data_IF_435730977511
#
_entry.id   IF_435730977511
#
_cell.length_a   1.000
_cell.length_b   1.000
_cell.length_c   1.000
_cell.angle_alpha   90.00
_cell.angle_beta   90.00
_cell.angle_gamma   90.00
#
_symmetry.space_group_name_H-M   'P 1'
#
loop_
_entity.id
_entity.type
_entity.pdbx_description
1 polymer ?
#
# COMPACT_ATOMS: atom_id res chain seq x y z
N UNK A 1 8.66 -15.25 29.08
CA UNK A 1 7.45 -14.21 29.37
C UNK A 1 6.27 -15.09 29.94
N UNK A 2 6.07 -14.78 31.77
CA UNK A 2 5.33 -16.02 32.33
C UNK A 2 4.01 -16.16 31.54
N UNK A 3 3.97 -17.79 31.43
CA UNK A 3 2.62 -18.21 31.01
C UNK A 3 1.40 -17.46 30.86
N UNK A 4 1.09 -16.75 32.28
CA UNK A 4 -0.33 -15.78 32.44
C UNK A 4 0.11 -13.82 31.46
N UNK A 5 0.99 -13.71 31.11
CA UNK A 5 0.87 -13.02 30.68
C UNK A 5 1.00 -12.75 29.13
N UNK A 6 -0.64 -12.33 28.20
CA UNK A 6 -0.57 -12.12 27.36
C UNK A 6 0.33 -11.13 26.68
N UNK A 7 0.95 -11.12 25.58
CA UNK A 7 1.53 -10.09 24.25
C UNK A 7 0.06 -9.58 24.06
N UNK A 8 0.43 -8.08 23.99
CA UNK A 8 -0.56 -7.17 23.42
C UNK A 8 -0.54 -7.41 21.56
N UNK A 9 -1.38 -6.89 20.69
CA UNK A 9 -1.75 -7.65 19.62
C UNK A 9 -1.02 -6.13 19.27
N UNK A 10 0.05 -6.53 18.09
CA UNK A 10 0.77 -5.56 17.45
C UNK A 10 2.16 -5.59 17.70
N UNK A 11 2.34 -6.34 19.37
CA UNK A 11 3.64 -6.39 19.73
C UNK A 11 4.33 -7.52 19.79
N UNK A 12 6.03 -7.27 20.17
CA UNK A 12 6.48 -8.72 20.56
C UNK A 12 6.94 -7.94 21.72
N UNK A 13 7.56 -9.11 22.54
CA UNK A 13 8.40 -8.99 23.89
C UNK A 13 9.89 -8.66 23.47
N UNK A 14 10.29 -7.79 24.39
CA UNK A 14 11.67 -7.00 24.14
C UNK A 14 12.14 -7.57 25.21
N UNK A 15 11.87 -7.72 26.81
CA UNK A 15 12.52 -7.43 27.42
C UNK A 15 11.41 -6.86 28.90
N UNK A 16 12.07 -7.71 30.10
CA UNK A 16 11.54 -6.99 31.10
C UNK A 16 12.75 -6.60 32.75
N UNK A 17 11.77 -6.15 33.33
CA UNK A 17 12.68 -5.30 34.72
C UNK A 17 12.03 -5.97 36.01
N UNK A 18 12.59 -6.16 36.89
CA UNK A 18 12.47 -6.71 38.38
C UNK A 18 12.05 -7.86 38.37
N UNK A 19 11.49 -8.50 39.40
CA UNK A 19 11.87 -10.21 39.87
C UNK A 19 9.93 -10.77 39.30
N UNK A 20 10.07 -11.83 39.01
CA UNK A 20 8.36 -12.80 38.23
C UNK A 20 8.17 -13.31 39.84
N UNK A 21 9.27 -13.74 40.77
CA UNK A 21 9.51 -15.03 41.74
C UNK A 21 10.15 -14.40 43.02
N UNK A 22 9.59 -14.26 43.53
CA UNK A 22 10.34 -13.88 44.84
C UNK A 22 8.96 -13.84 46.43
N UNK A 23 9.99 -14.12 47.59
CA UNK A 23 9.52 -13.76 48.51
C UNK A 23 8.72 -12.43 49.34
N UNK A 24 7.53 -12.17 49.20
CA UNK A 24 6.07 -11.54 49.84
C UNK A 24 6.86 -11.07 50.64
N UNK A 25 7.32 -9.50 50.53
CA UNK A 25 7.02 -8.29 51.42
C UNK A 25 5.98 -7.62 51.67
N UNK A 26 6.39 -6.72 52.75
CA UNK A 26 5.29 -5.71 52.81
C UNK A 26 5.45 -4.73 52.16
N UNK A 27 6.53 -4.41 51.35
CA UNK A 27 6.73 -3.58 50.13
C UNK A 27 5.92 -4.00 48.20
N UNK A 28 5.48 -2.88 48.01
CA UNK A 28 4.95 -3.31 46.62
C UNK A 28 6.06 -3.68 45.68
N UNK A 29 5.98 -4.87 45.28
CA UNK A 29 6.98 -5.52 44.05
C UNK A 29 6.34 -5.37 42.65
N UNK A 30 7.18 -4.54 41.88
CA UNK A 30 6.66 -4.14 40.56
C UNK A 30 7.27 -5.19 39.55
N UNK A 31 6.71 -5.78 38.65
CA UNK A 31 7.24 -6.42 37.34
C UNK A 31 6.96 -5.32 36.24
N UNK A 32 8.01 -4.70 35.26
CA UNK A 32 7.73 -4.04 34.02
C UNK A 32 8.06 -4.72 32.84
N UNK A 33 7.19 -5.20 31.80
CA UNK A 33 7.39 -5.36 30.84
C UNK A 33 7.39 -4.54 29.45
N UNK A 34 8.36 -4.59 28.95
CA UNK A 34 8.92 -4.08 27.43
C UNK A 34 8.19 -4.80 25.97
N UNK A 35 8.13 -3.78 25.39
CA UNK A 35 7.13 -4.53 24.14
C UNK A 35 7.70 -4.08 22.84
N UNK A 36 8.21 -4.51 21.75
CA UNK A 36 8.45 -3.69 20.52
C UNK A 36 7.29 -3.67 19.44
N UNK A 37 6.90 -2.93 18.93
CA UNK A 37 5.45 -2.47 17.55
C UNK A 37 6.07 -3.14 16.72
N UNK A 38 5.53 -4.24 16.54
CA UNK A 38 5.41 -4.67 15.04
C UNK A 38 5.09 -3.84 13.54
N UNK A 39 6.59 -4.01 12.91
CA UNK A 39 6.15 -3.49 11.52
C UNK A 39 5.13 -4.37 10.89
N UNK A 40 4.30 -3.75 10.55
CA UNK A 40 3.20 -4.49 9.81
C UNK A 40 3.84 -4.80 8.07
N UNK A 41 4.79 -3.95 7.48
CA UNK A 41 5.62 -4.47 6.39
C UNK A 41 6.05 -5.26 6.21
N UNK A 42 6.59 -6.06 7.76
CA UNK A 42 7.44 -7.22 7.48
C UNK A 42 6.81 -8.74 7.51
N UNK A 43 5.45 -8.92 7.79
CA UNK A 43 4.82 -9.90 7.44
C UNK A 43 3.86 -10.27 6.16
N UNK A 44 4.18 -9.29 5.55
CA UNK A 44 3.44 -9.30 4.47
C UNK A 44 4.21 -8.88 3.19
N UNK A 45 4.03 -8.96 1.97
CA UNK A 45 4.78 -8.91 0.63
C UNK A 45 3.81 -8.65 -0.59
N UNK A 46 4.47 -7.49 -1.20
CA UNK A 46 3.64 -7.18 -2.41
C UNK A 46 3.00 -5.97 -2.07
N UNK A 47 2.61 -5.44 -0.97
CA UNK A 47 2.01 -4.66 -0.38
C UNK A 47 2.97 -3.69 0.77
N UNK A 48 3.01 -2.47 0.97
CA UNK A 48 3.01 -1.49 2.08
C UNK A 48 2.19 -0.96 3.00
N UNK A 49 2.29 -0.33 4.17
CA UNK A 49 1.23 0.40 4.67
C UNK A 49 1.87 1.50 4.39
N UNK A 50 0.20 2.07 3.86
CA UNK A 50 -0.10 3.42 3.65
C UNK A 50 0.58 3.14 2.20
N UNK A 51 0.40 2.01 1.52
CA UNK A 51 0.92 1.92 -0.19
C UNK A 51 -0.16 2.65 -0.78
N UNK A 52 -0.20 3.15 -2.22
CA UNK A 52 -1.01 3.50 -2.98
C UNK A 52 -0.55 3.00 -4.61
N UNK A 53 -1.89 1.70 -4.66
CA UNK A 53 -2.21 0.91 -6.06
C UNK A 53 -2.85 1.51 -7.04
N UNK A 54 -2.75 0.82 -8.55
CA UNK A 54 -3.83 0.92 -9.45
C UNK A 54 -4.52 -0.36 -9.52
N UNK A 55 -5.43 -0.48 -9.94
CA UNK A 55 -6.54 -1.32 -10.38
C UNK A 55 -6.76 -1.94 -9.22
N UNK A 56 -5.55 -2.80 -8.56
CA UNK A 56 -5.96 -3.99 -7.36
C UNK A 56 -4.47 -3.49 -6.46
N UNK A 57 -4.46 -3.92 -5.12
CA UNK A 57 -3.49 -4.37 -4.70
C UNK A 57 -3.40 -6.32 -4.20
N UNK A 58 -2.06 -6.79 -4.33
CA UNK A 58 -1.87 -7.71 -4.29
C UNK A 58 -0.75 -8.33 -3.51
N UNK A 59 -1.00 -9.69 -2.52
CA UNK A 59 0.03 -9.63 -1.43
C UNK A 59 -0.32 -10.96 -0.93
N UNK A 60 0.91 -11.27 -0.33
CA UNK A 60 0.92 -12.28 0.95
C UNK A 60 0.72 -12.25 1.90
N UNK A 61 0.65 -12.93 2.77
CA UNK A 61 1.26 -12.92 4.55
C UNK A 61 2.65 -13.97 4.08
N UNK A 62 3.60 -13.55 4.98
CA UNK A 62 4.55 -14.23 5.17
C UNK A 62 4.95 -14.74 6.80
N UNK A 63 3.92 -14.80 7.32
CA UNK A 63 4.11 -15.13 8.68
C UNK A 63 2.60 -16.39 8.94
N UNK A 64 2.49 -17.70 9.10
CA UNK A 64 1.89 -18.26 9.37
C UNK A 64 1.23 -17.94 10.66
N UNK A 65 1.75 -17.65 11.84
CA UNK A 65 0.08 -17.02 12.52
C UNK A 65 -0.71 -16.25 12.31
N UNK A 66 -0.93 -15.36 11.56
CA UNK A 66 -1.68 -14.71 10.76
C UNK A 66 -2.65 -16.05 10.02
N UNK A 67 -4.39 -16.18 10.53
CA UNK A 67 -4.97 -17.11 9.70
C UNK A 67 -6.24 -16.63 9.74
N UNK A 68 -6.63 -15.30 9.87
CA UNK A 68 -7.75 -14.36 9.25
C UNK A 68 -7.06 -13.08 8.87
N UNK A 69 -7.55 -12.86 6.62
CA UNK A 69 -7.71 -12.04 6.39
C UNK A 69 -8.50 -10.96 6.02
N UNK A 70 -8.81 -9.77 6.82
CA UNK A 70 -9.89 -8.73 5.67
C UNK A 70 -9.38 -7.43 4.98
N UNK A 71 -10.11 -6.70 4.45
CA UNK A 71 -10.21 -6.29 4.07
C UNK A 71 -11.47 -4.97 4.05
N UNK A 72 -10.93 -4.01 4.98
CA UNK A 72 -12.47 -3.39 6.05
C UNK A 72 -13.31 -4.49 6.45
N UNK A 73 -13.79 -4.49 6.07
CA UNK A 73 -15.24 -5.27 6.57
C UNK A 73 -15.24 -7.06 5.92
N UNK A 74 -14.69 -6.90 5.06
CA UNK A 74 -14.72 -8.08 3.97
C UNK A 74 -13.81 -8.75 4.11
N UNK A 75 -13.86 -10.37 4.72
CA UNK A 75 -12.71 -11.45 4.64
C UNK A 75 -12.59 -11.87 3.67
N UNK A 76 -11.10 -11.73 3.39
CA UNK A 76 -10.09 -12.09 1.71
C UNK A 76 -9.85 -13.44 2.31
N UNK A 77 -9.70 -14.23 1.13
CA UNK A 77 -8.92 -15.75 0.74
C UNK A 77 -8.56 -15.60 0.00
N UNK A 78 -6.87 -16.27 -0.25
CA UNK A 78 -5.76 -16.08 -1.06
C UNK A 78 -6.27 -17.11 -2.61
N UNK A 79 -5.49 -16.79 -3.23
CA UNK A 79 -5.54 -17.70 -4.65
C UNK A 79 -5.19 -19.06 -4.28
N UNK A 80 -4.80 -20.44 -5.46
CA UNK A 80 -3.69 -21.23 -5.44
C UNK A 80 -2.66 -20.51 -4.85
N UNK A 81 -1.61 -19.83 -5.08
CA UNK A 81 -0.64 -19.11 -4.99
C UNK A 81 -0.25 -18.26 -3.61
N UNK A 82 -1.01 -18.34 -2.85
CA UNK A 82 -1.64 -18.00 -1.23
C UNK A 82 -1.61 -16.19 -1.83
N UNK A 83 -2.55 -15.68 -2.96
CA UNK A 83 -1.89 -14.43 -3.10
C UNK A 83 -3.58 -13.81 -2.54
N UNK A 84 -3.34 -12.57 -1.80
CA UNK A 84 -4.17 -12.03 -1.51
C UNK A 84 -4.47 -10.67 -2.55
N UNK A 85 -5.98 -10.63 -2.65
CA UNK A 85 -6.22 -9.13 -3.80
C UNK A 85 -7.05 -8.23 -3.22
N UNK A 86 -6.95 -7.23 -3.15
CA UNK A 86 -7.96 -6.12 -2.66
C UNK A 86 -7.68 -5.48 -4.10
N UNK A 87 -9.07 -5.24 -4.68
CA UNK A 87 -9.81 -4.51 -5.85
C UNK A 87 -9.71 -2.87 -5.59
N UNK A 88 -9.88 -2.12 -6.35
CA UNK A 88 -10.19 -0.50 -6.63
C UNK A 88 -11.85 0.03 -5.94
N UNK A 89 -12.20 -0.88 -5.57
CA UNK A 89 -13.75 -0.42 -5.53
C UNK A 89 -14.21 0.66 -4.39
N UNK A 90 -13.11 0.92 -3.02
CA UNK A 90 -13.70 1.92 -2.14
C UNK A 90 -12.47 2.35 -1.33
N UNK A 91 -11.49 3.20 -2.67
CA UNK A 91 -10.10 3.81 -1.71
C UNK A 91 -9.31 3.28 -1.08
N UNK A 92 -9.39 4.12 0.01
CA UNK A 92 -8.36 3.14 0.93
C UNK A 92 -8.84 2.45 2.01
N UNK A 93 -8.42 1.35 2.14
CA UNK A 93 -8.64 0.37 3.14
C UNK A 93 -7.73 -0.43 4.12
N UNK A 94 -8.34 -0.50 5.22
CA UNK A 94 -7.68 -1.36 6.47
C UNK A 94 -7.46 -2.87 6.18
N UNK A 95 -6.33 -2.89 5.94
CA UNK A 95 -6.07 -4.42 5.63
C UNK A 95 -5.70 -5.13 7.46
N UNK A 96 -6.90 -5.57 7.95
CA UNK A 96 -6.35 -6.27 9.23
C UNK A 96 -6.04 -7.92 8.97
N UNK A 97 -4.97 -8.18 9.58
CA UNK A 97 -4.28 -9.67 9.81
C UNK A 97 -4.46 -10.18 11.39
N UNK A 98 -5.44 -10.80 11.67
CA UNK A 98 -5.48 -11.53 12.62
C UNK A 98 -5.26 -13.07 13.18
N UNK A 99 -4.32 -13.45 13.98
CA UNK A 99 -3.67 -14.29 14.84
C UNK A 99 -4.79 -15.18 15.25
N UNK A 100 -4.83 -16.65 15.55
CA UNK A 100 -5.12 -17.59 16.36
C UNK A 100 -5.62 -17.23 17.63
N UNK A 101 -5.30 -16.37 18.24
CA UNK A 101 -5.59 -15.96 19.58
C UNK A 101 -6.04 -14.70 19.70
N UNK A 102 -6.60 -13.83 18.39
CA UNK A 102 -7.28 -13.24 18.69
C UNK A 102 -6.90 -11.47 17.93
N UNK A 103 -5.48 -11.60 18.48
CA UNK A 103 -4.39 -10.11 18.34
C UNK A 103 -4.51 -9.99 16.71
N UNK A 104 -4.52 -8.72 16.05
CA UNK A 104 -4.53 -7.86 15.50
C UNK A 104 -3.66 -7.03 14.97
N UNK A 105 -3.18 -6.91 13.69
CA UNK A 105 -2.28 -5.82 13.12
C UNK A 105 -3.08 -5.18 12.14
N UNK A 106 -2.65 -4.05 11.54
CA UNK A 106 -3.20 -2.84 10.95
C UNK A 106 -2.54 -2.78 9.69
N UNK A 107 -2.85 -2.82 8.04
CA UNK A 107 -1.93 -2.17 7.06
C UNK A 107 -3.19 -1.13 6.33
N UNK A 108 -2.92 0.14 6.20
CA UNK A 108 -3.55 1.05 5.32
C UNK A 108 -2.87 1.09 3.67
N UNK A 109 -4.02 0.63 3.09
CA UNK A 109 -3.78 0.65 1.69
C UNK A 109 -4.79 1.30 0.59
N UNK A 110 -3.97 2.00 -0.43
CA UNK A 110 -5.08 3.18 -1.18
C UNK A 110 -4.99 2.33 -2.64
N UNK A 111 -6.52 1.82 -2.62
CA UNK A 111 -6.29 1.31 -4.39
C UNK A 111 -7.20 2.27 -5.29
N UNK A 112 -6.41 2.94 -6.41
CA UNK A 112 -7.36 3.92 -7.20
C UNK A 112 -7.71 2.54 -8.48
N UNK A 113 -8.64 3.35 -8.95
CA UNK A 113 -9.59 2.53 -10.49
C UNK A 113 -8.77 2.88 -11.23
N UNK A 114 -7.78 4.15 -11.40
CA UNK A 114 -7.72 5.11 -12.38
C UNK A 114 -6.00 5.80 -12.62
N UNK A 115 -5.40 5.35 -13.58
CA UNK A 115 -3.88 5.60 -13.21
C UNK A 115 -3.84 6.90 -13.57
N UNK A 116 -2.90 7.84 -12.85
CA UNK A 116 -2.58 8.88 -13.43
C UNK A 116 -1.13 9.19 -13.83
N UNK A 117 -1.62 9.61 -15.07
CA UNK A 117 -0.47 10.39 -16.33
C UNK A 117 -0.37 11.45 -16.81
N UNK A 118 0.52 11.82 -16.99
CA UNK A 118 0.58 12.63 -18.25
C UNK A 118 1.13 12.41 -19.82
N UNK A 119 -0.19 13.04 -20.54
CA UNK A 119 0.62 12.69 -21.87
C UNK A 119 0.47 14.24 -22.96
N UNK A 120 1.15 15.04 -22.21
CA UNK A 120 1.04 16.12 -22.55
C UNK A 120 1.90 16.51 -23.68
N UNK A 121 3.03 15.47 -23.40
CA UNK A 121 4.28 15.73 -24.51
C UNK A 121 4.52 14.42 -24.98
N UNK A 122 4.38 14.17 -26.17
CA UNK A 122 4.40 12.94 -26.65
C UNK A 122 5.82 12.56 -26.90
N UNK A 123 7.18 13.34 -27.02
CA UNK A 123 8.64 12.55 -27.10
C UNK A 123 8.69 12.18 -25.71
N UNK A 124 7.73 12.10 -24.92
CA UNK A 124 8.13 11.40 -23.50
C UNK A 124 7.04 10.40 -23.26
N UNK A 125 7.20 9.13 -22.77
CA UNK A 125 6.57 8.21 -22.45
C UNK A 125 5.85 8.52 -21.31
N UNK A 126 4.33 8.40 -21.61
CA UNK A 126 3.21 8.47 -20.54
C UNK A 126 3.31 7.27 -19.55
N UNK A 127 4.05 7.65 -18.20
CA UNK A 127 4.23 6.61 -17.34
C UNK A 127 3.33 6.84 -16.05
N UNK A 128 2.54 5.83 -15.31
CA UNK A 128 1.80 6.27 -14.44
C UNK A 128 2.39 6.79 -13.18
N UNK A 129 2.45 7.76 -12.37
CA UNK A 129 2.94 8.24 -11.40
C UNK A 129 2.98 7.18 -10.39
N UNK A 130 1.72 6.52 -9.94
CA UNK A 130 1.71 5.40 -8.84
C UNK A 130 2.23 4.16 -9.47
N UNK A 131 2.08 3.55 -10.53
CA UNK A 131 2.52 2.22 -10.27
C UNK A 131 4.00 2.05 -11.74
N UNK A 132 4.07 3.27 -12.13
CA UNK A 132 5.21 3.00 -13.17
C UNK A 132 4.92 2.29 -14.60
N UNK A 133 3.35 2.24 -14.64
CA UNK A 133 2.71 1.16 -15.95
C UNK A 133 2.86 2.19 -17.08
N UNK A 134 3.74 1.85 -18.36
CA UNK A 134 3.53 2.77 -19.79
C UNK A 134 2.32 2.26 -20.28
N UNK A 135 2.05 3.43 -20.72
CA UNK A 135 0.73 3.95 -21.38
C UNK A 135 0.56 3.82 -22.93
N UNK A 136 1.68 5.12 -22.76
CA UNK A 136 2.31 5.58 -24.78
C UNK A 136 3.51 5.46 -24.59
N UNK A 137 3.87 4.77 -25.53
CA UNK A 137 5.23 5.42 -26.07
C UNK A 137 5.80 6.33 -26.50
N UNK A 138 7.05 6.67 -26.49
CA UNK A 138 7.87 8.20 -26.79
C UNK A 138 7.65 8.25 -28.69
N UNK A 139 6.96 9.04 -28.71
CA UNK A 139 6.96 9.18 -30.03
C UNK A 139 7.69 10.67 -30.81
N UNK A 140 7.60 10.71 -31.99
CA UNK A 140 7.96 12.02 -32.62
C UNK A 140 6.45 12.97 -32.33
N UNK A 141 6.97 14.12 -32.57
CA UNK A 141 5.47 14.94 -32.89
C UNK A 141 4.97 14.97 -34.39
N UNK A 142 3.82 14.75 -34.44
CA UNK A 142 3.30 14.46 -36.06
C UNK A 142 2.34 16.00 -36.08
N UNK A 143 2.64 16.94 -36.52
CA UNK A 143 1.65 18.31 -36.36
C UNK A 143 0.75 18.21 -37.70
N UNK A 144 -0.26 18.37 -37.63
CA UNK A 144 -1.39 18.86 -38.42
C UNK A 144 -0.93 19.54 -39.92
N UNK A 145 -1.47 19.08 -40.87
CA UNK A 145 -1.12 19.46 -41.86
C UNK A 145 -1.96 21.26 -41.80
N UNK A 146 -3.10 21.66 -41.37
CA UNK A 146 -3.89 22.63 -41.20
C UNK A 146 -3.06 23.87 -40.19
N UNK A 147 -3.26 24.65 -40.63
CA UNK A 147 -3.07 25.46 -39.57
C UNK A 147 -4.69 25.75 -38.29
N UNK A 148 -3.67 26.07 -37.07
CA UNK A 148 -4.67 26.81 -36.43
C UNK A 148 -4.60 27.94 -36.28
N UNK A 149 -5.62 28.85 -35.07
CA UNK A 149 -5.30 30.39 -35.34
C UNK A 149 -6.48 30.78 -34.40
N UNK A 150 -5.82 31.87 -34.11
CA UNK A 150 -6.44 33.23 -33.43
C UNK A 150 -6.58 34.80 -34.03
N UNK A 151 -6.51 35.60 -33.43
CA UNK A 151 -6.87 37.24 -33.79
C UNK A 151 -5.72 37.36 -34.26
N UNK A 152 -4.40 36.75 -33.04
CA UNK A 152 -3.01 37.51 -33.17
C UNK A 152 -2.20 36.23 -33.63
N UNK A 153 -2.26 34.96 -33.58
CA UNK A 153 -0.81 33.92 -34.05
C UNK A 153 -1.81 32.94 -34.77
N UNK A 154 -1.40 32.27 -35.56
CA UNK A 154 -1.49 30.72 -35.96
C UNK A 154 -0.49 29.57 -35.43
N UNK A 155 -1.12 28.69 -35.15
CA UNK A 155 -0.20 27.58 -35.08
C UNK A 155 -0.57 26.50 -35.58
N UNK A 156 0.24 24.99 -35.44
CA UNK A 156 -0.09 23.61 -35.82
C UNK A 156 -0.58 22.97 -34.36
N UNK A 157 -1.17 21.91 -34.66
CA UNK A 157 -1.24 20.80 -33.07
C UNK A 157 -0.89 19.71 -33.66
N UNK A 158 0.12 19.04 -32.91
CA UNK A 158 0.19 17.69 -33.07
C UNK A 158 -0.70 16.61 -32.49
N UNK A 159 -1.14 15.82 -33.78
CA UNK A 159 -1.63 15.20 -33.83
C UNK A 159 -1.67 13.82 -32.98
N UNK A 160 -0.48 13.68 -32.14
CA UNK A 160 -0.38 12.42 -31.67
C UNK A 160 -1.76 12.78 -30.06
N UNK A 161 -1.69 11.25 -29.99
CA UNK A 161 -3.25 11.33 -28.64
C UNK A 161 -2.76 11.81 -27.10
N UNK A 162 -3.50 12.71 -26.86
CA UNK A 162 -3.04 13.84 -25.87
C UNK A 162 -2.07 14.62 -26.16
N UNK A 163 -0.93 14.80 -26.59
CA UNK A 163 -0.25 15.66 -27.00
C UNK A 163 -0.89 17.21 -27.27
N UNK A 164 -0.34 17.86 -26.24
CA UNK A 164 -0.89 19.05 -26.37
C UNK A 164 0.17 20.29 -27.06
N UNK A 165 1.38 19.50 -27.57
CA UNK A 165 2.72 20.18 -28.11
C UNK A 165 2.17 21.24 -29.53
N UNK A 166 2.76 22.56 -29.61
CA UNK A 166 2.12 23.35 -30.48
C UNK A 166 3.47 23.71 -31.77
N UNK A 167 3.68 23.67 -32.69
CA UNK A 167 4.66 24.81 -33.87
C UNK A 167 4.08 25.99 -34.72
N UNK A 168 4.87 27.40 -33.83
CA UNK A 168 4.39 28.41 -34.82
C UNK A 168 5.50 28.34 -36.16
#
# INVERSE_FOLDING_TARGET
VPENIKIPSGYTFLSKTGDEKGVYTSETQTVTYYYNAINPDTVVDGIKNNGVYCEKAQFKVTSSDYTQVMAGNKTLTPDVDGIYTVSAADGTQTITLTDNEGYSIYLSVTVNANHTIDNSDCTKESICSVCGKIFLAQANHKFSDTWTKDDTYHWKVCENDGCMVTTT
#
